data_IF_348132885852
#
_entry.id   IF_348132885852
#
_cell.length_a   1.000
_cell.length_b   1.000
_cell.length_c   1.000
_cell.angle_alpha   90.00
_cell.angle_beta   90.00
_cell.angle_gamma   90.00
#
_symmetry.space_group_name_H-M   'P 1'
#
loop_
_entity.id
_entity.type
_entity.pdbx_description
1 polymer ?
#
# COMPACT_ATOMS: atom_id res chain seq x y z
N UNK A 1 18.30 -12.94 18.00
CA UNK A 1 17.26 -13.09 17.64
C UNK A 1 17.58 -14.97 16.75
N UNK A 2 16.36 -15.60 16.56
CA UNK A 2 16.46 -16.60 16.03
C UNK A 2 16.56 -16.02 14.48
N UNK A 3 16.60 -17.32 13.05
CA UNK A 3 16.61 -16.79 12.19
C UNK A 3 15.21 -16.61 11.79
N UNK A 4 14.41 -17.09 12.24
CA UNK A 4 13.09 -17.18 11.90
C UNK A 4 12.37 -15.85 11.87
N UNK A 5 12.44 -15.22 13.10
CA UNK A 5 12.22 -14.08 13.87
C UNK A 5 13.12 -12.55 13.21
N UNK A 6 14.23 -12.69 12.09
CA UNK A 6 14.66 -11.94 11.68
C UNK A 6 14.35 -11.63 10.13
N UNK A 7 14.31 -13.02 9.78
CA UNK A 7 13.11 -12.78 8.47
C UNK A 7 11.76 -12.15 8.68
N UNK A 8 11.03 -12.26 9.93
CA UNK A 8 9.95 -11.95 10.03
C UNK A 8 10.10 -9.84 9.85
N UNK A 9 11.13 -9.74 11.03
CA UNK A 9 11.61 -8.22 11.26
C UNK A 9 11.75 -7.82 9.57
N UNK A 10 12.41 -8.14 8.84
CA UNK A 10 12.86 -7.96 7.66
C UNK A 10 11.60 -8.08 6.93
N UNK A 11 10.87 -9.08 6.64
CA UNK A 11 9.91 -8.65 6.24
C UNK A 11 8.55 -7.45 6.36
N UNK A 12 8.39 -7.43 7.83
CA UNK A 12 8.05 -6.07 8.25
C UNK A 12 8.43 -4.54 7.72
N UNK A 13 9.92 -4.74 7.76
CA UNK A 13 10.63 -3.74 7.29
C UNK A 13 10.34 -3.07 5.59
N UNK A 14 10.58 -4.24 4.90
CA UNK A 14 9.66 -4.10 3.41
C UNK A 14 8.69 -3.68 3.22
N UNK A 15 7.69 -4.66 4.14
CA UNK A 15 6.07 -4.06 3.71
C UNK A 15 6.19 -2.46 4.34
N UNK A 16 6.79 -1.72 5.78
CA UNK A 16 6.41 -0.66 5.72
C UNK A 16 7.08 0.57 5.12
N UNK A 17 8.36 0.08 3.93
CA UNK A 17 9.10 0.93 3.44
C UNK A 17 8.34 0.81 2.07
N UNK A 18 7.69 -0.11 1.74
CA UNK A 18 6.89 -0.31 0.54
C UNK A 18 5.65 0.55 0.44
N UNK A 19 4.89 0.38 1.85
CA UNK A 19 3.97 1.96 1.92
C UNK A 19 4.27 3.34 1.69
N UNK A 20 5.14 3.31 2.37
CA UNK A 20 6.51 4.60 1.93
C UNK A 20 6.17 5.03 0.48
N UNK A 21 7.03 3.65 -0.19
CA UNK A 21 6.93 4.35 -1.84
C UNK A 21 6.01 4.41 -2.52
N UNK A 22 4.66 3.41 -2.63
CA UNK A 22 3.83 3.62 -2.62
C UNK A 22 2.61 4.99 -2.65
N UNK A 23 3.19 5.28 -1.69
CA UNK A 23 2.44 6.70 -0.88
C UNK A 23 2.79 8.27 -0.93
N UNK A 24 4.50 8.35 -1.11
CA UNK A 24 4.59 9.58 -1.51
C UNK A 24 5.31 9.33 -3.04
N UNK A 25 4.84 10.51 -3.64
CA UNK A 25 5.01 10.58 -4.98
C UNK A 25 6.38 12.07 -4.92
N UNK A 26 7.00 12.13 -5.52
CA UNK A 26 7.74 13.28 -5.94
C UNK A 26 8.31 13.56 -7.20
N UNK A 27 7.51 14.41 -7.78
CA UNK A 27 7.47 14.64 -9.28
C UNK A 27 8.47 15.69 -10.20
N UNK A 28 9.80 15.28 -10.05
CA UNK A 28 10.09 16.46 -11.07
C UNK A 28 9.70 16.72 -12.38
N UNK A 29 8.39 17.79 -13.01
CA UNK A 29 7.90 17.41 -14.48
C UNK A 29 7.15 16.34 -14.37
N UNK A 30 7.57 15.83 -15.26
CA UNK A 30 6.75 14.58 -16.03
C UNK A 30 6.94 13.22 -15.10
N UNK A 31 8.13 13.37 -14.62
CA UNK A 31 8.98 12.17 -14.18
C UNK A 31 8.96 12.05 -12.90
N UNK A 32 8.24 10.86 -12.34
CA UNK A 32 8.19 10.73 -10.66
C UNK A 32 9.50 10.50 -9.86
N UNK A 33 10.04 10.88 -9.39
CA UNK A 33 11.52 10.29 -8.54
C UNK A 33 11.40 9.14 -7.75
N UNK A 34 10.41 9.13 -7.39
CA UNK A 34 9.92 7.99 -5.84
C UNK A 34 8.70 7.24 -6.95
N UNK A 35 9.36 6.02 -7.42
CA UNK A 35 9.08 5.33 -8.47
C UNK A 35 7.68 3.99 -7.80
N UNK A 36 6.94 4.35 -7.63
CA UNK A 36 5.53 3.64 -7.27
C UNK A 36 6.00 1.97 -7.34
N UNK A 37 6.50 1.12 -8.12
CA UNK A 37 6.56 0.10 -8.64
C UNK A 37 8.00 -0.41 -7.47
N UNK A 38 8.79 -0.03 -7.37
CA UNK A 38 9.53 0.24 -6.03
C UNK A 38 8.63 -0.54 -4.85
N UNK A 39 7.83 0.46 -4.42
CA UNK A 39 6.48 0.13 -3.16
C UNK A 39 6.06 -1.11 -3.14
N UNK A 40 5.81 -1.97 -4.50
CA UNK A 40 5.22 -3.35 -4.89
C UNK A 40 6.27 -4.53 -4.66
N UNK A 41 7.74 -4.12 -5.22
CA UNK A 41 9.03 -5.21 -5.05
C UNK A 41 8.92 -5.25 -3.43
N UNK A 42 8.88 -4.37 -2.65
CA UNK A 42 9.25 -4.70 -1.61
C UNK A 42 8.34 -5.06 -1.03
N UNK A 43 6.43 -4.96 -1.22
CA UNK A 43 5.70 -5.33 -0.60
C UNK A 43 5.52 -7.24 -1.22
N UNK A 44 6.05 -7.38 -2.30
CA UNK A 44 6.59 -8.70 -2.98
C UNK A 44 7.41 -9.64 -2.10
N UNK A 45 8.62 -9.17 -1.87
CA UNK A 45 9.66 -9.56 -0.51
C UNK A 45 9.26 -9.56 0.44
N UNK A 46 8.22 -8.93 0.87
CA UNK A 46 7.89 -8.75 2.74
C UNK A 46 7.13 -10.26 2.21
N UNK A 47 6.10 -10.18 1.47
CA UNK A 47 5.21 -10.95 1.18
C UNK A 47 6.15 -12.64 1.28
N UNK A 48 6.93 -12.60 0.62
CA UNK A 48 7.77 -14.01 0.24
C UNK A 48 8.06 -14.47 1.58
N UNK A 49 9.06 -13.36 2.60
CA UNK A 49 9.58 -13.54 4.21
C UNK A 49 7.84 -13.98 5.32
N UNK A 50 6.84 -13.30 4.94
CA UNK A 50 5.94 -13.75 5.63
C UNK A 50 5.06 -14.78 5.56
N UNK A 51 5.05 -15.36 3.80
CA UNK A 51 4.17 -16.38 3.91
C UNK A 51 4.36 -17.59 4.39
N UNK A 52 5.32 -17.42 5.48
CA UNK A 52 5.64 -18.58 6.66
C UNK A 52 4.47 -18.46 7.45
N UNK A 53 4.06 -17.54 8.12
CA UNK A 53 3.28 -17.15 9.25
C UNK A 53 1.77 -17.35 8.30
N UNK A 54 1.48 -17.06 7.36
CA UNK A 54 0.30 -16.77 6.37
C UNK A 54 0.12 -17.02 5.33
N UNK A 55 -0.28 -18.45 4.93
CA UNK A 55 -0.48 -18.74 3.86
C UNK A 55 -1.23 -18.26 2.72
N UNK A 56 -2.07 -17.30 3.66
CA UNK A 56 -2.86 -16.09 2.56
C UNK A 56 -2.15 -15.30 1.47
N UNK A 57 -1.26 -15.00 2.61
CA UNK A 57 -0.02 -14.03 1.75
C UNK A 57 0.37 -14.66 0.92
N UNK A 58 0.85 -15.70 0.66
CA UNK A 58 1.46 -16.26 -0.82
C UNK A 58 0.29 -16.12 -1.75
N UNK A 59 -1.36 -15.78 -2.21
CA UNK A 59 -2.11 -15.58 -3.31
C UNK A 59 -1.83 -14.29 -3.62
N UNK A 60 -1.50 -13.18 -2.59
CA UNK A 60 -1.00 -11.64 -3.13
C UNK A 60 -0.02 -11.91 -4.13
N UNK A 61 0.72 -13.25 -4.17
CA UNK A 61 1.95 -12.57 -4.65
C UNK A 61 1.86 -12.46 -6.47
N UNK A 62 1.06 -13.07 -7.50
CA UNK A 62 1.19 -12.92 -8.27
C UNK A 62 0.27 -11.55 -8.61
N UNK A 63 -0.42 -11.07 -8.03
CA UNK A 63 -1.44 -9.57 -8.19
C UNK A 63 -0.06 -8.67 -7.90
N UNK A 64 0.89 -8.69 -6.60
CA UNK A 64 2.29 -7.40 -6.41
C UNK A 64 3.38 -7.81 -7.71
N UNK A 65 3.17 -8.74 -7.69
CA UNK A 65 3.99 -9.14 -9.25
C UNK A 65 3.75 -8.56 -10.72
N UNK A 66 2.16 -8.43 -10.82
CA UNK A 66 1.38 -7.88 -11.93
C UNK A 66 1.40 -6.43 -11.69
N UNK A 67 1.49 -5.84 -10.50
CA UNK A 67 1.12 -4.41 -10.43
C UNK A 67 2.78 -3.85 -10.33
N UNK A 68 3.48 -4.05 -9.84
CA UNK A 68 5.19 -3.85 -9.97
C UNK A 68 5.24 -3.95 -11.29
N UNK A 69 4.66 -4.71 -12.08
CA UNK A 69 5.48 -4.59 -13.52
C UNK A 69 4.52 -3.34 -14.32
N UNK A 70 3.12 -3.30 -13.89
CA UNK A 70 2.11 -2.25 -14.61
C UNK A 70 2.51 -1.19 -14.27
N UNK A 71 3.11 -0.77 -12.64
CA UNK A 71 3.63 0.53 -12.12
C UNK A 71 4.80 0.83 -12.90
N UNK A 72 6.26 -0.04 -13.12
CA UNK A 72 7.49 -0.31 -13.92
C UNK A 72 6.92 0.35 -15.22
N UNK A 73 6.45 -0.72 -16.04
CA UNK A 73 5.81 0.52 -17.47
C UNK A 73 5.52 1.77 -17.55
N UNK A 74 4.13 2.00 -16.41
CA UNK A 74 3.98 3.36 -16.55
C UNK A 74 5.49 4.13 -16.42
N UNK A 75 6.15 3.94 -15.22
CA UNK A 75 7.03 4.94 -14.53
C UNK A 75 7.87 5.16 -16.21
N UNK A 76 8.51 3.91 -16.70
CA UNK A 76 9.58 4.03 -17.89
C UNK A 76 8.57 5.00 -18.89
N UNK A 77 7.29 5.33 -19.17
CA UNK A 77 6.65 5.57 -20.00
C UNK A 77 6.87 6.93 -19.72
N UNK A 78 6.62 7.45 -18.54
CA UNK A 78 6.56 8.86 -18.55
C UNK A 78 7.66 9.45 -18.66
N UNK A 79 8.79 8.83 -18.73
CA UNK A 79 10.43 8.87 -19.07
C UNK A 79 10.08 9.80 -20.80
N UNK A 80 9.41 9.00 -21.31
CA UNK A 80 8.96 9.59 -22.98
C UNK A 80 7.76 10.65 -22.89
N UNK A 81 7.15 11.12 -22.05
CA UNK A 81 6.12 12.12 -22.10
C UNK A 81 4.61 11.31 -22.30
N UNK A 82 4.63 9.65 -22.02
CA UNK A 82 3.79 8.49 -21.87
C UNK A 82 3.32 8.62 -20.98
N UNK A 83 1.66 7.68 -20.27
CA UNK A 83 1.17 6.99 -19.73
C UNK A 83 0.61 5.85 -20.32
N UNK A 84 0.62 4.75 -19.40
CA UNK A 84 -0.11 3.32 -19.85
C UNK A 84 -1.62 3.48 -19.64
N UNK A 85 -1.34 3.83 -18.47
CA UNK A 85 -2.87 5.20 -17.96
C UNK A 85 -3.23 5.69 -19.13
N UNK A 86 -4.86 5.89 -18.52
CA UNK A 86 -5.50 6.80 -19.43
C UNK A 86 -5.60 7.18 -20.23
N UNK A 87 -5.74 5.86 -21.50
CA UNK A 87 -5.70 5.77 -22.55
C UNK A 87 -7.26 4.64 -22.93
N UNK A 88 -6.88 3.91 -21.82
CA UNK A 88 -8.27 2.55 -21.80
C UNK A 88 -8.87 2.56 -20.33
N UNK A 89 -9.73 3.78 -19.84
CA UNK A 89 -10.62 3.67 -18.78
C UNK A 89 -10.94 2.32 -17.97
N UNK A 90 -11.45 1.30 -19.08
CA UNK A 90 -11.29 -0.11 -18.53
C UNK A 90 -10.47 -0.92 -17.81
N UNK A 91 -9.49 -0.37 -18.20
CA UNK A 91 -7.67 -1.40 -17.80
C UNK A 91 -7.58 -0.37 -16.61
N UNK A 92 -8.03 0.67 -16.67
CA UNK A 92 -7.08 1.17 -15.09
C UNK A 92 -8.30 1.19 -14.23
N UNK A 93 -9.38 0.71 -14.73
CA UNK A 93 -10.57 0.70 -13.33
C UNK A 93 -9.86 -0.61 -12.77
N UNK A 94 -9.90 -1.64 -13.71
CA UNK A 94 -9.23 -2.89 -13.22
C UNK A 94 -7.53 -2.96 -12.41
N UNK A 95 -6.57 -2.19 -12.78
CA UNK A 95 -6.06 -2.16 -12.01
C UNK A 95 -5.97 -1.11 -11.03
N UNK A 96 -6.76 -0.44 -10.50
CA UNK A 96 -6.83 0.56 -9.56
C UNK A 96 -8.06 -0.65 -8.51
N UNK A 97 -8.76 -1.68 -9.00
CA UNK A 97 -9.65 -2.62 -8.38
C UNK A 97 -8.60 -3.16 -7.54
N UNK A 98 -7.95 -4.20 -8.82
CA UNK A 98 -6.58 -4.87 -8.10
C UNK A 98 -5.67 -4.09 -7.17
N UNK A 99 -5.25 -3.48 -6.97
CA UNK A 99 -4.92 -2.03 -6.08
C UNK A 99 -5.34 -2.17 -5.12
N UNK A 100 -6.48 -1.49 -4.93
CA UNK A 100 -7.03 -1.53 -3.63
C UNK A 100 -7.51 -3.16 -2.86
N UNK A 101 -7.97 -3.73 -3.49
CA UNK A 101 -8.51 -5.14 -3.26
C UNK A 101 -6.65 -6.17 -2.39
N UNK A 102 -5.78 -5.26 -3.24
CA UNK A 102 -4.34 -6.07 -3.00
C UNK A 102 -3.94 -5.70 -1.10
N UNK A 103 -4.37 -4.01 -1.40
CA UNK A 103 -4.35 -3.91 -0.13
C UNK A 103 -4.78 -3.85 0.80
N UNK A 104 -6.33 -3.91 0.86
CA UNK A 104 -7.39 -4.57 1.62
C UNK A 104 -7.01 -6.14 2.41
N UNK A 105 -6.65 -6.82 1.64
CA UNK A 105 -6.04 -7.99 1.34
C UNK A 105 -5.01 -8.70 2.37
N UNK A 106 -3.47 -7.27 2.13
CA UNK A 106 -2.54 -7.57 2.53
C UNK A 106 -2.48 -6.81 4.38
N UNK A 107 -3.25 -6.30 4.28
CA UNK A 107 -3.52 -5.36 5.79
C UNK A 107 -4.24 -5.97 6.39
N UNK A 108 -5.28 -6.76 6.17
CA UNK A 108 -5.84 -7.82 6.88
C UNK A 108 -4.91 -9.05 7.53
N UNK A 109 -4.43 -9.17 6.71
CA UNK A 109 -3.16 -10.18 6.77
C UNK A 109 -1.75 -9.65 8.03
N UNK A 110 -1.50 -8.66 7.61
CA UNK A 110 -0.95 -7.73 8.49
C UNK A 110 -1.73 -7.57 10.14
N UNK A 111 -3.04 -7.31 10.38
CA UNK A 111 -3.36 -7.22 11.17
C UNK A 111 -4.14 -8.84 12.26
N UNK A 112 -3.98 -9.70 11.17
CA UNK A 112 -4.03 -11.21 12.01
C UNK A 112 -2.58 -11.15 12.12
N UNK A 113 -1.35 -11.34 11.91
CA UNK A 113 -0.11 -11.43 12.36
C UNK A 113 -0.03 -10.00 13.48
N UNK A 114 -0.47 -9.04 13.75
CA UNK A 114 -0.68 -8.17 14.94
C UNK A 114 -1.06 -9.09 15.72
N UNK A 115 -2.56 -9.22 15.63
CA UNK A 115 -3.31 -10.10 16.66
C UNK A 115 -2.37 -11.11 17.33
N UNK A 116 -1.49 -11.88 16.88
CA UNK A 116 -1.08 -13.27 17.12
C UNK A 116 0.77 -12.79 18.18
N UNK A 117 1.34 -11.69 17.17
CA UNK A 117 2.30 -11.16 18.30
C UNK A 117 2.26 -10.13 19.35
N UNK A 118 0.95 -9.36 19.15
CA UNK A 118 1.18 -8.31 20.11
C UNK A 118 1.22 -8.57 21.32
N UNK A 119 1.74 -7.64 22.27
CA UNK A 119 1.45 -7.86 23.69
C UNK A 119 -0.27 -7.79 23.88
N UNK A 120 -0.84 -8.28 25.35
CA UNK A 120 -1.38 -7.99 25.82
C UNK A 120 -1.99 -6.23 25.81
N UNK A 121 -3.13 -5.88 25.46
CA UNK A 121 -3.49 -4.76 25.65
C UNK A 121 -3.06 -4.05 24.41
N UNK A 122 -2.09 -4.03 23.94
CA UNK A 122 -1.77 -3.05 22.74
C UNK A 122 -2.76 -2.91 21.49
N UNK A 123 -3.94 -3.56 21.20
CA UNK A 123 -4.80 -2.89 20.64
C UNK A 123 -4.55 -2.49 18.96
N UNK A 124 -3.22 -3.24 18.60
CA UNK A 124 -2.76 -2.95 16.91
C UNK A 124 -3.35 -3.56 15.81
N UNK A 125 -3.81 -4.45 15.85
CA UNK A 125 -4.67 -5.37 15.28
C UNK A 125 -6.15 -4.34 14.84
N UNK A 126 -6.65 -4.17 15.98
CA UNK A 126 -7.39 -3.61 15.73
C UNK A 126 -7.50 -1.74 15.14
N UNK A 127 -6.07 -1.30 15.42
CA UNK A 127 -5.77 -0.35 14.94
C UNK A 127 -6.21 -0.10 13.30
N UNK A 128 -4.93 -1.36 13.14
CA UNK A 128 -4.53 -1.77 11.45
C UNK A 128 -5.76 -2.54 10.87
N UNK A 129 -6.52 -2.73 11.16
CA UNK A 129 -8.03 -2.74 10.56
C UNK A 129 -8.98 -1.79 10.35
N UNK A 130 -8.72 -1.39 11.16
CA UNK A 130 -9.16 0.45 11.25
C UNK A 130 -9.14 1.20 10.17
N UNK A 131 -7.26 1.36 10.45
CA UNK A 131 -6.67 2.25 9.57
C UNK A 131 -6.76 1.77 8.07
N UNK A 132 -7.01 0.21 7.62
CA UNK A 132 -7.24 -0.39 6.83
C UNK A 132 -8.17 0.05 5.74
N UNK A 133 -9.49 0.11 6.74
CA UNK A 133 -10.61 0.34 6.27
C UNK A 133 -10.96 2.13 5.39
N UNK A 134 -10.45 3.23 6.71
CA UNK A 134 -10.28 4.41 6.20
C UNK A 134 -9.34 4.48 5.01
N UNK A 135 -8.05 3.99 4.68
CA UNK A 135 -7.42 4.35 3.46
C UNK A 135 -8.45 3.48 2.47
N UNK A 136 -8.52 2.14 2.25
CA UNK A 136 -9.76 1.50 1.25
C UNK A 136 -10.69 2.80 0.84
N UNK A 137 -11.52 3.01 2.13
CA UNK A 137 -12.67 3.89 1.64
C UNK A 137 -11.99 5.00 1.13
N UNK A 138 -11.07 6.09 1.29
CA UNK A 138 -10.74 7.26 0.99
C UNK A 138 -9.75 7.00 -0.11
N UNK A 139 -9.19 6.04 -0.52
CA UNK A 139 -8.47 6.49 -2.08
C UNK A 139 -9.57 5.78 -2.95
N UNK A 140 -10.50 4.92 -2.35
CA UNK A 140 -11.82 4.59 -3.28
C UNK A 140 -12.65 5.81 -3.93
N UNK A 141 -12.70 6.88 -3.04
CA UNK A 141 -13.70 7.76 -3.37
C UNK A 141 -12.97 8.69 -3.97
N UNK A 142 -11.35 9.17 -3.50
CA UNK A 142 -10.82 9.80 -4.55
C UNK A 142 -10.88 9.63 -5.80
N UNK A 143 -10.48 8.50 -5.70
CA UNK A 143 -10.42 7.56 -7.18
C UNK A 143 -11.81 8.03 -8.64
N UNK A 144 -12.89 7.96 -8.00
CA UNK A 144 -14.36 7.84 -8.05
C UNK A 144 -13.93 9.46 -8.40
N UNK A 145 -13.66 9.90 -7.77
CA UNK A 145 -14.19 11.78 -7.52
C UNK A 145 -12.78 11.97 -8.91
N UNK A 146 -11.64 11.74 -8.86
CA UNK A 146 -11.16 11.93 -10.06
C UNK A 146 -10.90 11.42 -11.39
N UNK A 147 -11.79 10.49 -11.72
CA UNK A 147 -12.09 10.36 -12.81
C UNK A 147 -14.00 11.04 -13.63
N UNK A 148 -13.97 11.93 -12.97
CA UNK A 148 -14.98 12.41 -13.00
C UNK A 148 -14.75 13.56 -14.11
N UNK A 149 -15.63 13.85 -15.28
CA UNK A 149 -15.55 14.85 -15.99
C UNK A 149 -15.47 16.03 -14.87
N UNK A 150 -14.51 17.02 -15.05
CA UNK A 150 -14.60 18.34 -14.21
C UNK A 150 -16.03 19.40 -14.38
N UNK A 151 -16.77 19.18 -15.47
CA UNK A 151 -17.94 19.68 -16.29
C UNK A 151 -18.95 19.53 -14.98
N UNK A 152 -18.94 17.97 -15.01
CA UNK A 152 -20.19 17.46 -13.70
C UNK A 152 -19.94 17.73 -12.26
N UNK A 153 -18.48 18.42 -11.73
CA UNK A 153 -18.51 18.22 -10.11
C UNK A 153 -18.14 19.43 -9.89
N UNK A 154 -17.88 20.63 -10.73
CA UNK A 154 -17.53 21.81 -10.74
C UNK A 154 -15.87 22.08 -9.93
N UNK A 155 -16.17 23.58 -9.69
CA UNK A 155 -14.96 23.44 -8.58
C UNK A 155 -14.46 22.99 -6.95
N UNK A 156 -15.37 23.13 -6.46
CA UNK A 156 -15.40 22.31 -4.80
C UNK A 156 -14.61 20.95 -4.90
N UNK A 157 -14.70 19.95 -6.02
CA UNK A 157 -14.48 18.64 -6.67
C UNK A 157 -13.09 18.59 -6.22
N UNK A 158 -12.36 19.80 -6.92
CA UNK A 158 -11.05 19.33 -6.91
C UNK A 158 -10.46 19.82 -5.35
N UNK A 159 -11.14 20.55 -4.58
CA UNK A 159 -10.93 20.83 -3.28
C UNK A 159 -11.03 19.65 -2.41
N UNK A 160 -11.69 18.95 -2.60
CA UNK A 160 -12.45 17.90 -2.10
C UNK A 160 -11.63 16.30 -2.17
N UNK A 161 -11.06 16.31 -3.84
CA UNK A 161 -9.69 15.45 -4.14
C UNK A 161 -8.44 15.53 -3.36
N UNK A 162 -8.10 16.96 -3.43
CA UNK A 162 -7.06 17.16 -2.35
C UNK A 162 -7.03 16.47 -0.50
N UNK A 163 -8.18 17.59 -0.47
CA UNK A 163 -8.67 16.54 0.95
C UNK A 163 -8.55 15.24 1.34
N UNK A 164 -9.13 14.59 0.24
CA UNK A 164 -8.87 13.53 0.77
C UNK A 164 -7.74 12.42 0.22
N UNK A 165 -7.14 13.00 -0.87
CA UNK A 165 -5.25 13.19 -0.96
C UNK A 165 -4.69 13.05 0.80
N UNK A 166 -4.68 14.44 1.00
CA UNK A 166 -4.51 14.04 2.20
C UNK A 166 -4.27 13.53 3.58
N UNK A 167 -5.95 12.76 3.46
CA UNK A 167 -6.14 12.32 4.58
C UNK A 167 -5.55 10.84 4.25
N UNK A 168 -5.98 10.47 2.91
CA UNK A 168 -5.11 9.27 2.63
C UNK A 168 -3.76 9.05 2.64
N UNK A 169 -3.27 10.00 2.61
CA UNK A 169 -1.41 10.34 3.14
C UNK A 169 -1.72 10.34 4.56
N UNK A 170 -2.46 10.58 5.17
CA UNK A 170 -2.35 10.43 6.84
C UNK A 170 -2.90 9.52 7.09
N UNK A 171 -3.53 8.41 6.88
CA UNK A 171 -3.66 7.30 6.31
C UNK A 171 -2.43 6.20 6.70
N UNK A 172 -2.27 6.46 4.99
CA UNK A 172 -0.90 5.80 4.51
C UNK A 172 0.48 5.76 5.89
N UNK A 173 0.96 6.83 6.56
CA UNK A 173 1.52 7.49 7.16
C UNK A 173 1.49 6.57 8.58
N UNK A 174 0.10 6.54 9.08
CA UNK A 174 -0.32 5.74 10.23
C UNK A 174 -0.23 3.94 10.08
N UNK A 175 -0.09 3.65 8.68
CA UNK A 175 -0.16 2.23 8.29
C UNK A 175 1.30 2.16 8.41
N UNK A 176 1.89 2.95 7.85
CA UNK A 176 4.01 2.64 7.92
C UNK A 176 3.86 2.55 9.11
N UNK A 177 3.63 3.35 10.32
CA UNK A 177 3.94 3.76 11.47
C UNK A 177 3.40 2.41 12.35
N UNK A 178 2.39 1.73 12.43
CA UNK A 178 1.63 0.63 12.94
C UNK A 178 2.35 -0.92 12.33
N UNK A 179 3.23 -0.81 10.66
CA UNK A 179 3.95 -2.01 10.37
C UNK A 179 5.26 -1.89 11.28
N UNK A 180 5.99 -0.81 11.74
CA UNK A 180 6.89 -0.62 11.82
C UNK A 180 6.52 -0.73 13.42
N UNK A 181 5.47 -0.38 14.73
CA UNK A 181 5.37 -1.27 15.93
C UNK A 181 5.27 -2.53 15.83
N UNK A 182 4.22 -2.71 14.53
CA UNK A 182 4.40 -4.36 15.00
C UNK A 182 5.80 -5.41 14.37
N UNK A 183 7.03 -4.11 14.03
CA UNK A 183 8.10 -4.92 13.24
C UNK A 183 9.03 -4.98 14.93
N UNK A 184 8.54 -4.39 15.57
CA UNK A 184 9.00 -4.21 16.87
C UNK A 184 8.88 -5.25 18.03
N UNK A 185 7.68 -6.10 17.94
CA UNK A 185 7.25 -6.78 18.73
C UNK A 185 8.50 -8.44 18.29
N UNK A 186 9.12 -8.22 17.23
CA UNK A 186 9.87 -9.48 16.59
C UNK A 186 11.54 -8.80 17.35
N UNK A 187 11.79 -7.41 17.41
CA UNK A 187 13.20 -7.77 17.66
C UNK A 187 13.23 -7.85 19.51
N UNK A 188 12.21 -7.61 20.45
CA UNK A 188 12.20 -7.76 21.56
C UNK A 188 12.45 -9.28 21.93
N UNK A 189 13.52 -10.12 22.91
CA UNK A 189 12.97 -11.11 23.32
C UNK A 189 11.96 -11.46 24.25
N UNK A 190 10.80 -12.22 24.72
CA UNK A 190 10.13 -12.18 26.02
C UNK A 190 11.33 -12.67 26.81
N UNK A 191 11.16 -11.70 27.89
CA UNK A 191 11.92 -11.70 28.81
C UNK A 191 11.12 -12.70 29.85
#
# INVERSE_FOLDING_TARGET
MSPERETLYTGLSHAAWGYFFLNFDVNFGTVSVIPRFVGFLLLLSAIGKLSGERRDLTLLRPLAALLSVWYALDWLLSWGGGAVGGHILFLDLIVGAAALYFHFQFLTDMAALAERYQAEGTGLDTRLRRRRTVYVVITTAASLLGDLPAWLLGDWARWAVVGLALVGLAAAVLIMWSLFQLRRCFREEPA
#
